data_IF_290534761354
#
_entry.id   IF_290534761354
#
_cell.length_a   1.000
_cell.length_b   1.000
_cell.length_c   1.000
_cell.angle_alpha   90.00
_cell.angle_beta   90.00
_cell.angle_gamma   90.00
#
_symmetry.space_group_name_H-M   'P 1'
#
loop_
_entity.id
_entity.type
_entity.pdbx_description
1 polymer ?
#
# COMPACT_ATOMS: atom_id res chain seq x y z
N UNK A 1 6.97 6.24 -1.84
CA UNK A 1 5.96 6.31 -3.15
C UNK A 1 5.96 5.55 -4.20
N UNK A 2 4.79 4.96 -3.80
CA UNK A 2 4.23 3.56 -5.08
C UNK A 2 3.08 4.90 -6.35
N UNK A 3 3.76 4.65 -7.37
CA UNK A 3 2.82 5.40 -8.50
C UNK A 3 1.40 4.29 -8.63
N UNK A 4 0.57 5.07 -9.35
CA UNK A 4 -1.00 4.03 -9.68
C UNK A 4 -0.61 2.90 -10.78
N UNK A 5 0.25 2.57 -11.56
CA UNK A 5 0.73 1.51 -12.15
C UNK A 5 1.79 0.78 -11.45
N UNK A 6 1.95 0.92 -9.87
CA UNK A 6 2.34 -0.17 -9.00
C UNK A 6 4.09 0.29 -8.91
N UNK A 7 4.68 0.99 -9.86
CA UNK A 7 5.88 1.43 -9.55
C UNK A 7 5.93 1.84 -8.25
N UNK A 8 7.53 1.66 -8.23
CA UNK A 8 7.72 1.88 -6.47
C UNK A 8 9.19 3.47 -6.42
N UNK A 9 8.89 4.49 -6.51
CA UNK A 9 9.77 5.58 -6.65
C UNK A 9 10.90 5.77 -5.21
N UNK A 10 10.40 5.83 -4.00
CA UNK A 10 10.91 5.80 -2.67
C UNK A 10 10.18 4.81 -1.69
N UNK A 11 10.72 4.50 -0.69
CA UNK A 11 9.92 3.68 0.20
C UNK A 11 10.92 3.23 1.26
N UNK A 12 10.57 3.08 2.74
CA UNK A 12 12.02 3.07 3.58
C UNK A 12 11.15 1.64 4.19
N UNK A 13 11.55 0.75 4.40
CA UNK A 13 11.62 -0.75 4.49
C UNK A 13 10.19 -1.69 4.05
N UNK A 14 10.37 -1.04 2.58
CA UNK A 14 9.84 -1.70 1.20
C UNK A 14 10.66 -2.71 0.40
N UNK A 15 10.45 -3.48 -0.04
CA UNK A 15 10.95 -4.40 -0.87
C UNK A 15 10.76 -4.26 -1.86
N UNK A 16 9.71 -4.66 -2.34
CA UNK A 16 8.42 -4.69 -3.40
C UNK A 16 7.42 -4.01 -3.38
N UNK A 17 7.00 -4.26 -4.37
CA UNK A 17 5.39 -3.77 -4.57
C UNK A 17 4.68 -4.13 -5.81
N UNK A 18 3.36 -4.99 -5.72
CA UNK A 18 2.57 -5.53 -6.47
C UNK A 18 1.30 -5.20 -6.65
N UNK A 19 0.39 -4.74 -7.63
CA UNK A 19 -0.17 -4.22 -7.90
C UNK A 19 -1.24 -5.77 -8.53
N UNK A 20 -2.17 -5.90 -7.17
CA UNK A 20 -3.16 -7.22 -7.90
C UNK A 20 -4.37 -6.88 -8.50
N UNK A 21 -5.24 -5.59 -8.35
CA UNK A 21 -6.43 -5.39 -9.14
C UNK A 21 -6.49 -3.93 -8.79
N UNK A 22 -7.34 -3.57 -9.39
CA UNK A 22 -7.75 -2.15 -9.30
C UNK A 22 -7.74 -1.25 -7.66
N UNK A 23 -7.39 -0.42 -7.59
CA UNK A 23 -7.07 -0.07 -6.35
C UNK A 23 -6.40 -0.77 -5.53
N UNK A 24 -5.84 -2.24 -5.32
CA UNK A 24 -4.97 -3.18 -4.70
C UNK A 24 -3.84 -3.19 -4.70
N UNK A 25 -2.77 -3.44 -3.86
CA UNK A 25 -0.94 -3.13 -3.75
C UNK A 25 -0.77 -4.26 -2.16
N UNK A 26 -0.28 -5.24 -3.10
CA UNK A 26 0.54 -5.69 -2.00
C UNK A 26 2.16 -5.12 -1.89
N UNK A 27 2.45 -4.82 -0.69
CA UNK A 27 3.44 -3.83 -0.46
C UNK A 27 4.45 -5.23 0.74
N UNK A 28 5.55 -5.87 -0.12
CA UNK A 28 6.30 -6.83 0.48
C UNK A 28 7.52 -6.14 1.43
N UNK A 29 7.63 -6.17 3.00
CA UNK A 29 8.29 -5.31 3.33
C UNK A 29 9.70 -6.07 3.51
N UNK A 30 11.05 -5.04 3.95
CA UNK A 30 12.10 -5.48 4.41
C UNK A 30 12.23 -6.55 5.28
N UNK A 31 13.26 -7.82 4.82
CA UNK A 31 12.60 -9.22 5.59
C UNK A 31 13.16 -8.87 7.73
N UNK A 32 13.80 -7.85 7.45
CA UNK A 32 14.15 -7.32 9.19
C UNK A 32 12.93 -7.13 9.44
N UNK A 33 11.91 -6.59 8.96
CA UNK A 33 10.96 -5.77 9.47
C UNK A 33 9.80 -6.83 9.84
N UNK A 34 9.09 -7.08 10.40
CA UNK A 34 7.96 -7.72 11.16
C UNK A 34 6.74 -7.09 10.57
N UNK A 35 5.86 -6.98 9.45
CA UNK A 35 4.72 -6.78 9.44
C UNK A 35 3.92 -6.52 10.29
N UNK A 36 3.59 -7.51 11.66
CA UNK A 36 2.56 -8.28 12.34
C UNK A 36 2.97 -7.31 13.88
N UNK A 37 4.15 -6.63 13.46
CA UNK A 37 4.60 -5.67 14.62
C UNK A 37 4.72 -3.99 13.96
N UNK A 38 4.69 -3.85 12.94
CA UNK A 38 4.66 -2.20 12.24
C UNK A 38 3.45 -1.83 12.44
N UNK A 39 3.40 0.10 12.54
CA UNK A 39 2.28 0.79 11.89
C UNK A 39 2.71 1.03 10.59
N UNK A 40 2.23 0.84 9.74
CA UNK A 40 2.42 1.28 8.14
C UNK A 40 1.86 2.52 8.16
N UNK A 41 2.32 3.40 7.70
CA UNK A 41 1.35 5.04 7.35
C UNK A 41 1.56 4.70 5.48
N UNK A 42 -0.03 5.16 4.73
CA UNK A 42 0.53 5.25 3.61
C UNK A 42 -0.62 6.75 3.59
N UNK A 43 -0.55 7.56 2.42
CA UNK A 43 -1.24 8.67 2.36
C UNK A 43 -1.17 9.08 0.67
N UNK A 44 -2.31 9.50 0.56
CA UNK A 44 -2.48 10.17 -0.86
C UNK A 44 -2.14 10.98 -1.66
N UNK A 45 -1.03 10.94 -2.36
CA UNK A 45 -0.10 12.08 -3.23
C UNK A 45 -1.09 12.67 -3.99
N UNK A 46 -1.08 14.02 -4.00
CA UNK A 46 -1.44 15.10 -4.99
C UNK A 46 -1.13 15.12 -6.28
N UNK A 47 -2.21 15.14 -7.41
CA UNK A 47 -3.64 15.70 -7.29
C UNK A 47 -4.54 15.36 -6.47
N UNK A 48 -4.16 14.00 -6.02
CA UNK A 48 -5.46 13.05 -5.39
C UNK A 48 -6.35 13.61 -4.60
N UNK A 49 -6.37 15.02 -3.88
CA UNK A 49 -7.01 15.88 -3.19
C UNK A 49 -8.47 15.42 -2.95
N UNK A 50 -9.00 15.12 -4.60
CA UNK A 50 -10.33 15.02 -3.97
C UNK A 50 -10.89 13.82 -4.38
N UNK A 51 -11.41 13.07 -3.14
CA UNK A 51 -12.08 11.63 -3.05
C UNK A 51 -11.34 10.47 -3.26
N UNK A 52 -9.98 10.93 -2.81
CA UNK A 52 -8.92 9.61 -2.18
C UNK A 52 -9.65 8.42 -1.16
N UNK A 53 -9.46 7.59 -0.85
CA UNK A 53 -9.16 6.98 0.42
C UNK A 53 -8.27 5.67 0.36
N UNK A 54 -7.72 5.73 1.45
CA UNK A 54 -6.39 4.66 1.75
C UNK A 54 -6.68 3.89 3.06
N UNK A 55 -6.70 2.69 2.46
CA UNK A 55 -6.69 1.57 4.03
C UNK A 55 -5.62 0.43 3.44
N UNK A 56 -5.15 0.43 4.69
CA UNK A 56 -4.04 -0.53 5.20
C UNK A 56 -4.57 -2.01 5.97
N UNK A 57 -4.35 -2.99 5.41
CA UNK A 57 -4.32 -4.61 6.05
C UNK A 57 -2.98 -5.02 6.13
N UNK A 58 -2.68 -5.15 7.11
CA UNK A 58 -1.65 -6.02 7.69
C UNK A 58 -1.35 -7.64 8.41
N UNK A 59 -2.92 -8.10 7.77
CA UNK A 59 -2.97 -9.33 8.44
C UNK A 59 -3.84 -10.31 7.13
N UNK A 60 -3.40 -9.79 5.44
CA UNK A 60 -3.91 -10.40 4.40
C UNK A 60 -3.32 -11.44 3.94
N UNK A 61 -4.00 -12.66 3.92
CA UNK A 61 -3.84 -13.61 3.03
C UNK A 61 -3.71 -13.24 1.52
N UNK A 62 -4.15 -12.08 1.18
CA UNK A 62 -4.40 -11.63 -0.59
C UNK A 62 -3.17 -11.49 -0.77
N UNK A 63 -2.02 -11.22 -0.05
CA UNK A 63 -0.74 -10.82 -0.49
C UNK A 63 0.44 -12.36 -0.15
N UNK A 64 -0.32 -13.17 0.21
CA UNK A 64 0.53 -14.33 0.43
C UNK A 64 0.68 -14.59 2.24
N UNK A 65 2.63 -14.29 2.08
CA UNK A 65 2.95 -14.20 3.38
C UNK A 65 2.81 -13.36 4.32
N UNK A 66 1.88 -13.59 5.22
CA UNK A 66 1.36 -12.31 5.74
C UNK A 66 2.14 -11.65 6.89
N UNK A 67 3.25 -12.28 7.46
CA UNK A 67 4.57 -12.11 7.91
C UNK A 67 5.21 -10.58 7.27
N UNK A 68 5.46 -10.67 6.20
CA UNK A 68 6.33 -10.06 5.06
C UNK A 68 5.39 -8.89 3.96
N UNK A 69 3.91 -9.42 4.22
CA UNK A 69 3.35 -8.32 3.30
C UNK A 69 2.27 -7.91 4.18
N UNK A 70 2.14 -6.48 3.47
CA UNK A 70 0.55 -5.88 3.91
C UNK A 70 -0.29 -5.41 2.52
N UNK A 71 -1.29 -5.28 2.64
CA UNK A 71 -2.41 -4.70 1.48
C UNK A 71 -2.47 -3.35 1.54
N UNK A 72 -2.37 -2.24 0.92
CA UNK A 72 -2.99 -1.17 0.61
C UNK A 72 -4.31 -1.18 -0.51
N UNK A 73 -4.98 -1.05 0.01
CA UNK A 73 -6.02 -0.75 -1.03
C UNK A 73 -6.32 0.95 -1.18
N UNK A 74 -6.54 1.26 -2.42
CA UNK A 74 -7.03 2.40 -2.16
C UNK A 74 -8.16 2.76 -3.81
N UNK A 75 -8.94 3.86 -3.14
CA UNK A 75 -10.35 4.17 -3.47
C UNK A 75 -10.79 5.26 -3.48
N UNK A 76 -12.12 5.64 -4.58
CA UNK A 76 -12.70 6.58 -4.00
C UNK A 76 -13.52 6.75 -2.92
N UNK A 77 -13.87 7.55 -1.97
CA UNK A 77 -14.41 8.12 -0.94
C UNK A 77 -16.25 7.47 -0.86
N UNK A 78 -16.60 7.38 -2.69
CA UNK A 78 -18.04 7.31 -3.03
C UNK A 78 -17.62 5.81 -2.78
N UNK A 79 -16.67 4.84 -2.34
CA UNK A 79 -16.83 2.97 -1.75
C UNK A 79 -16.18 2.40 -3.35
N UNK A 80 -15.53 3.21 -4.42
CA UNK A 80 -15.46 2.10 -5.64
C UNK A 80 -13.85 2.52 -5.62
N UNK A 81 -13.17 0.90 -5.17
CA UNK A 81 -11.79 0.52 -5.56
C UNK A 81 -11.03 1.85 -6.96
N UNK A 82 -10.11 2.48 -6.89
CA UNK A 82 -9.48 2.98 -7.81
C UNK A 82 -7.64 3.45 -7.47
N UNK A 83 -7.27 3.50 -8.39
CA UNK A 83 -5.76 3.43 -8.54
C UNK A 83 -5.69 4.96 -8.10
N UNK A 84 -4.92 5.29 -7.04
CA UNK A 84 -4.50 6.54 -6.49
C UNK A 84 -2.93 6.12 -6.19
N UNK A 85 -2.55 7.23 -6.77
CA UNK A 85 -1.16 7.27 -6.30
C UNK A 85 -0.58 7.21 -4.52
N UNK A 86 0.08 7.13 -4.15
CA UNK A 86 0.76 7.12 -2.39
C UNK A 86 1.78 6.77 -2.18
N UNK A 87 1.67 7.84 -0.82
CA UNK A 87 3.18 7.54 -0.01
C UNK A 87 2.92 6.28 0.89
N UNK A 88 4.08 5.80 1.17
CA UNK A 88 3.73 4.57 2.26
C UNK A 88 5.29 4.94 2.67
N UNK A 89 5.45 4.35 4.64
CA UNK A 89 6.29 5.07 5.36
C UNK A 89 6.08 3.69 6.30
N UNK A 90 6.92 2.63 6.52
CA UNK A 90 6.91 1.36 7.19
C UNK A 90 8.23 1.68 8.18
N UNK A 91 8.19 1.26 9.76
CA UNK A 91 8.85 1.49 10.64
C UNK A 91 8.59 0.33 11.42
#
# INVERSE_FOLDING_TARGET
MVNADGTVVRSTGVTNVRKIGTGEYCIELDPDINAAKTVPVATPRSPSIWEAAIFIDNNTSKCGDTARNILVATGKTTGNYFDVPFDIVVD
#
